data_IF_225770214273
#
_entry.id   IF_225770214273
#
_cell.length_a   1.000
_cell.length_b   1.000
_cell.length_c   1.000
_cell.angle_alpha   90.00
_cell.angle_beta   90.00
_cell.angle_gamma   90.00
#
_symmetry.space_group_name_H-M   'P 1'
#
loop_
_entity.id
_entity.type
_entity.pdbx_description
1 polymer ?
#
# COMPACT_ATOMS: atom_id res chain seq x y z
N UNK A 1 -44.96 64.84 5.05
CA UNK A 1 -44.44 65.44 6.42
C UNK A 1 -43.21 65.43 6.66
N UNK A 2 -42.33 67.27 6.62
CA UNK A 2 -40.55 67.49 7.30
C UNK A 2 -41.08 67.25 8.62
N UNK A 3 -39.66 67.00 8.91
CA UNK A 3 -38.76 68.15 9.86
C UNK A 3 -37.57 66.84 10.56
N UNK A 4 -36.57 66.35 10.34
CA UNK A 4 -35.41 67.69 10.61
C UNK A 4 -34.08 67.37 10.51
N UNK A 5 -33.00 67.76 9.77
CA UNK A 5 -32.21 68.63 10.21
C UNK A 5 -31.01 67.77 11.02
N UNK A 6 -29.71 67.76 11.47
CA UNK A 6 -28.58 67.80 10.24
C UNK A 6 -27.23 68.09 10.98
N UNK A 7 -26.17 67.64 10.33
CA UNK A 7 -24.74 68.22 10.48
C UNK A 7 -23.94 67.63 9.01
N UNK A 8 -23.34 68.06 8.30
CA UNK A 8 -22.33 67.63 7.65
C UNK A 8 -20.58 68.10 8.49
N UNK A 9 -19.55 67.42 8.22
CA UNK A 9 -18.34 67.81 8.17
C UNK A 9 -17.29 66.87 7.41
N UNK A 10 -17.08 68.01 6.54
CA UNK A 10 -16.00 67.05 5.42
C UNK A 10 -14.41 67.30 5.89
N UNK A 11 -13.85 66.72 5.81
CA UNK A 11 -12.33 66.61 5.77
C UNK A 11 -11.86 65.64 5.01
N UNK A 12 -11.31 66.05 3.83
CA UNK A 12 -10.55 65.23 2.79
C UNK A 12 -9.06 65.08 3.55
N UNK A 13 -8.74 63.47 3.81
CA UNK A 13 -7.43 63.03 3.70
C UNK A 13 -7.16 61.51 2.89
N UNK A 14 -5.83 62.23 1.83
CA UNK A 14 -5.68 60.71 0.77
C UNK A 14 -4.36 60.41 2.11
N UNK A 15 -4.80 59.10 2.24
CA UNK A 15 -3.79 57.87 2.00
C UNK A 15 -4.02 56.64 1.90
N UNK A 16 -2.88 56.35 0.92
CA UNK A 16 -2.28 55.76 0.12
C UNK A 16 -2.70 53.83 0.88
N UNK A 17 -3.19 53.15 0.31
CA UNK A 17 -2.79 51.57 -0.47
C UNK A 17 -2.70 50.88 0.44
N UNK A 18 -4.20 49.98 0.47
CA UNK A 18 -3.90 48.38 0.54
C UNK A 18 -5.11 47.83 -0.32
N UNK A 19 -4.95 47.40 -1.07
CA UNK A 19 -5.61 46.27 -1.59
C UNK A 19 -5.57 44.97 -0.78
N UNK A 20 -6.73 44.72 -0.65
CA UNK A 20 -7.31 43.59 0.44
C UNK A 20 -7.62 42.63 -0.58
N UNK A 21 -6.51 41.32 -0.58
CA UNK A 21 -6.90 39.96 -1.27
C UNK A 21 -8.31 39.90 -0.98
N UNK A 22 -8.70 38.63 -1.89
CA UNK A 22 -9.73 37.62 -1.62
C UNK A 22 -9.55 36.66 -0.61
N UNK A 23 -10.36 36.55 0.37
CA UNK A 23 -10.29 35.55 1.21
C UNK A 23 -10.12 34.32 0.81
N UNK A 24 -9.79 33.53 -0.25
CA UNK A 24 -10.26 31.77 0.00
C UNK A 24 -10.47 31.19 0.77
N UNK A 25 -11.84 31.48 1.20
CA UNK A 25 -11.79 30.10 2.04
C UNK A 25 -11.89 28.36 1.34
N UNK A 26 -10.47 27.59 2.02
CA UNK A 26 -10.38 26.78 1.34
C UNK A 26 -11.37 25.68 2.68
N UNK A 27 -12.58 25.06 1.78
CA UNK A 27 -12.98 24.51 2.30
C UNK A 27 -12.73 22.96 2.97
N UNK A 28 -12.03 23.02 3.53
CA UNK A 28 -11.28 21.76 4.31
C UNK A 28 -12.27 20.52 4.58
N UNK A 29 -12.18 20.21 3.83
CA UNK A 29 -13.08 18.96 3.69
C UNK A 29 -12.31 18.23 5.00
N UNK A 30 -13.02 18.12 6.51
CA UNK A 30 -12.56 17.16 7.66
C UNK A 30 -13.10 15.45 7.08
N UNK A 31 -12.68 15.11 6.17
CA UNK A 31 -12.35 14.16 6.07
C UNK A 31 -12.01 13.13 7.41
N UNK A 32 -12.43 12.28 8.09
CA UNK A 32 -12.38 11.78 9.56
C UNK A 32 -11.46 10.85 9.63
N UNK A 33 -10.10 11.70 9.69
CA UNK A 33 -8.52 11.33 10.47
C UNK A 33 -8.38 10.22 10.70
N UNK A 34 -9.06 8.83 10.09
CA UNK A 34 -9.00 7.74 10.48
C UNK A 34 -7.18 7.22 10.62
N UNK A 35 -6.99 6.85 11.40
CA UNK A 35 -5.34 6.09 11.13
C UNK A 35 -5.79 4.98 10.79
N UNK A 36 -4.98 4.16 9.96
CA UNK A 36 -4.42 3.32 9.00
C UNK A 36 -4.24 1.98 10.32
N UNK A 37 -4.53 0.71 10.28
CA UNK A 37 -4.94 -0.48 11.40
C UNK A 37 -4.81 -1.68 10.60
N UNK A 38 -3.95 -2.66 10.92
CA UNK A 38 -4.23 -3.69 11.02
C UNK A 38 -4.24 -4.44 11.77
N UNK A 39 -5.35 -5.34 12.59
CA UNK A 39 -5.73 -5.90 13.73
C UNK A 39 -5.86 -7.49 13.40
N UNK A 40 -5.31 -8.34 14.04
CA UNK A 40 -5.70 -9.69 13.96
C UNK A 40 -6.69 -10.27 15.34
N UNK A 41 -7.14 -11.20 15.22
CA UNK A 41 -8.14 -11.36 15.94
C UNK A 41 -8.18 -13.05 16.05
N UNK A 42 -8.48 -13.85 17.23
CA UNK A 42 -9.52 -15.12 16.94
C UNK A 42 -10.45 -15.32 17.67
N UNK A 43 -11.08 -16.12 17.15
CA UNK A 43 -12.39 -16.90 17.38
C UNK A 43 -12.33 -17.17 18.77
N UNK A 44 -13.61 -16.78 19.78
CA UNK A 44 -12.81 -17.68 21.11
C UNK A 44 -13.00 -19.50 21.68
N UNK A 45 -13.09 -20.12 20.63
CA UNK A 45 -13.12 -21.52 20.30
C UNK A 45 -11.18 -21.84 19.80
N UNK A 46 -10.72 -20.99 19.45
CA UNK A 46 -9.79 -20.87 18.56
C UNK A 46 -9.95 -21.64 17.18
N UNK A 47 -10.83 -22.21 16.66
CA UNK A 47 -10.89 -22.54 15.43
C UNK A 47 -10.88 -21.44 14.25
N UNK A 48 -10.94 -20.28 14.41
CA UNK A 48 -10.50 -18.88 13.54
C UNK A 48 -9.73 -17.99 13.09
N UNK A 49 -8.81 -17.70 12.76
CA UNK A 49 -7.99 -16.28 12.53
C UNK A 49 -8.76 -15.65 11.81
N UNK A 50 -8.80 -14.38 11.92
CA UNK A 50 -9.04 -13.36 11.55
C UNK A 50 -8.37 -12.19 11.87
N UNK A 51 -7.85 -11.62 10.26
CA UNK A 51 -7.27 -10.55 10.05
C UNK A 51 -8.34 -9.44 9.53
N UNK A 52 -8.39 -8.10 10.24
CA UNK A 52 -9.16 -6.56 9.57
C UNK A 52 -7.84 -5.44 9.46
N UNK A 53 -8.23 -5.32 8.41
CA UNK A 53 -7.31 -3.35 7.82
C UNK A 53 -8.07 -2.51 7.28
N UNK A 54 -7.91 -1.08 7.88
CA UNK A 54 -7.89 -0.25 7.41
C UNK A 54 -6.76 0.20 6.77
N UNK A 55 -6.92 0.54 5.17
CA UNK A 55 -5.25 0.68 4.66
C UNK A 55 -5.98 2.05 3.76
N UNK A 56 -6.39 3.21 4.26
CA UNK A 56 -7.14 3.88 3.30
C UNK A 56 -6.26 5.07 3.01
N UNK A 57 -5.36 5.21 3.99
CA UNK A 57 -4.16 6.65 3.30
C UNK A 57 -3.21 5.83 2.78
N UNK A 58 -2.66 4.64 3.00
CA UNK A 58 -1.96 3.68 2.79
C UNK A 58 -1.85 3.57 1.03
N UNK A 59 -3.03 3.30 0.94
CA UNK A 59 -3.65 3.20 -0.43
C UNK A 59 -3.81 4.44 -1.11
N UNK A 60 -4.60 5.62 -0.34
CA UNK A 60 -4.41 6.92 -1.14
C UNK A 60 -2.60 7.43 -1.29
N UNK A 61 -1.77 7.42 -0.13
CA UNK A 61 -0.38 8.04 -0.62
C UNK A 61 0.56 6.81 -1.82
N UNK A 62 0.00 5.60 -2.00
CA UNK A 62 0.37 4.73 -3.27
C UNK A 62 -0.23 5.60 -4.87
N UNK A 63 -1.22 6.10 -4.38
CA UNK A 63 -2.13 6.82 -5.76
C UNK A 63 -1.35 8.10 -5.96
N UNK A 64 -1.12 8.80 -5.07
CA UNK A 64 -1.04 10.12 -5.36
C UNK A 64 0.85 9.77 -5.84
N UNK A 65 1.85 9.48 -5.27
CA UNK A 65 3.02 8.87 -5.41
C UNK A 65 3.16 8.43 -6.79
N UNK A 66 2.18 7.37 -6.98
CA UNK A 66 2.36 6.70 -8.61
C UNK A 66 1.50 7.46 -9.69
N UNK A 67 1.18 8.29 -9.13
CA UNK A 67 0.28 8.91 -10.16
C UNK A 67 -0.99 8.24 -10.64
N UNK A 68 -1.60 7.17 -10.12
CA UNK A 68 -2.33 6.17 -10.46
C UNK A 68 -3.64 6.66 -11.01
N UNK A 69 -4.19 5.96 -12.12
CA UNK A 69 -5.56 6.14 -12.42
C UNK A 69 -6.66 5.07 -11.60
N UNK A 70 -8.05 5.82 -11.65
CA UNK A 70 -8.97 5.09 -10.66
C UNK A 70 -8.75 3.53 -10.53
N UNK A 71 -8.39 2.87 -12.03
CA UNK A 71 -8.65 1.37 -11.59
C UNK A 71 -7.61 0.31 -11.95
N UNK A 72 -6.36 1.27 -11.93
CA UNK A 72 -4.95 1.16 -11.40
C UNK A 72 -4.47 1.28 -10.10
N UNK A 73 -5.11 2.61 -9.32
CA UNK A 73 -5.50 2.67 -8.03
C UNK A 73 -6.41 1.43 -6.91
N UNK A 74 -7.45 1.07 -7.35
CA UNK A 74 -7.94 -0.42 -7.01
C UNK A 74 -7.16 -1.61 -7.28
N UNK A 75 -6.52 -1.68 -8.52
CA UNK A 75 -5.83 -3.02 -8.59
C UNK A 75 -4.48 -3.38 -8.11
N UNK A 76 -3.79 -2.03 -7.40
CA UNK A 76 -2.35 -1.75 -6.62
C UNK A 76 -3.08 -2.05 -5.55
N UNK A 77 -3.61 -1.20 -4.97
CA UNK A 77 -4.09 -0.76 -3.76
C UNK A 77 -4.78 -2.75 -2.61
N UNK A 78 -5.97 -3.01 -3.24
CA UNK A 78 -5.79 -4.40 -3.29
C UNK A 78 -4.97 -5.51 -3.27
N UNK A 79 -3.49 -5.08 -4.25
CA UNK A 79 -2.56 -6.01 -4.02
C UNK A 79 -1.89 -5.54 -2.46
N UNK A 80 -1.20 -4.00 -2.57
CA UNK A 80 -0.85 -3.69 -1.26
C UNK A 80 -1.13 -4.17 0.04
N UNK A 81 -2.96 -4.32 -0.20
CA UNK A 81 -4.00 -4.73 1.13
C UNK A 81 -3.45 -5.92 1.14
N UNK A 82 -3.67 -7.21 0.09
CA UNK A 82 -3.44 -8.84 0.14
C UNK A 82 -2.07 -8.91 0.73
N UNK A 83 -1.17 -8.46 0.33
CA UNK A 83 0.26 -8.70 0.44
C UNK A 83 0.62 -8.02 2.13
N UNK A 84 0.13 -7.06 2.89
CA UNK A 84 -0.15 -7.01 4.18
C UNK A 84 -0.97 -7.78 4.65
N UNK A 85 -1.85 -8.30 4.45
CA UNK A 85 -3.06 -9.37 5.30
C UNK A 85 -2.64 -10.82 5.02
N UNK A 86 -1.50 -11.10 3.87
CA UNK A 86 -0.69 -12.83 4.08
C UNK A 86 0.33 -12.46 4.86
N UNK A 87 1.56 -11.31 4.97
CA UNK A 87 2.49 -10.64 5.12
C UNK A 87 2.64 -10.97 7.08
N UNK A 88 1.55 -10.15 7.39
CA UNK A 88 1.97 -9.16 8.32
C UNK A 88 1.24 -10.78 9.94
N UNK A 89 2.20 -10.38 10.93
CA UNK A 89 2.10 -11.42 12.00
C UNK A 89 2.25 -12.85 12.02
N UNK A 90 3.41 -13.43 11.04
CA UNK A 90 3.95 -14.14 10.54
C UNK A 90 5.19 -13.97 11.79
N UNK A 91 5.89 -15.60 11.83
CA UNK A 91 6.95 -15.97 12.96
C UNK A 91 8.06 -14.96 12.34
N UNK A 92 8.96 -14.58 12.58
CA UNK A 92 10.56 -14.14 11.82
C UNK A 92 10.67 -13.17 10.88
N UNK A 93 11.55 -12.83 10.74
CA UNK A 93 11.40 -11.88 9.63
C UNK A 93 11.61 -12.09 7.77
N UNK A 94 10.37 -12.72 7.77
CA UNK A 94 9.79 -13.06 6.28
C UNK A 94 9.86 -11.71 5.33
N UNK A 95 9.88 -11.76 4.55
CA UNK A 95 9.17 -11.06 3.21
C UNK A 95 8.00 -12.00 2.52
N UNK A 96 6.62 -11.05 1.56
CA UNK A 96 6.00 -12.01 1.13
C UNK A 96 6.12 -11.03 0.08
N UNK A 97 5.84 -11.21 -1.69
CA UNK A 97 5.96 -10.75 -2.39
C UNK A 97 5.02 -11.25 -3.29
N UNK A 98 3.91 -10.54 -3.83
CA UNK A 98 2.97 -10.93 -5.09
C UNK A 98 2.99 -10.08 -5.91
N UNK A 99 2.79 -10.94 -7.14
CA UNK A 99 3.17 -10.57 -8.69
C UNK A 99 2.37 -10.77 -9.40
N UNK A 100 0.70 -10.47 -9.36
CA UNK A 100 0.38 -10.39 -10.82
C UNK A 100 1.49 -10.15 -12.02
N UNK A 101 1.17 -10.94 -12.65
CA UNK A 101 1.96 -10.80 -14.26
C UNK A 101 0.18 -11.23 -14.93
N UNK A 102 -0.36 -10.34 -15.33
CA UNK A 102 -1.32 -10.27 -16.48
C UNK A 102 -1.41 -9.72 -17.99
N UNK A 103 -1.94 -10.05 -18.97
CA UNK A 103 -2.24 -9.85 -19.93
C UNK A 103 -2.99 -8.08 -20.08
N UNK A 104 -3.58 -7.47 -19.25
CA UNK A 104 -4.71 -6.47 -19.50
C UNK A 104 -3.72 -5.43 -19.17
N UNK A 105 -4.33 -4.35 -19.32
CA UNK A 105 -3.63 -3.07 -19.45
C UNK A 105 -2.98 -2.49 -18.68
N UNK A 106 -3.11 -2.79 -17.20
CA UNK A 106 -2.48 -2.93 -16.04
C UNK A 106 -0.57 -3.49 -15.93
N UNK A 107 -0.57 -4.35 -16.65
CA UNK A 107 0.38 -5.33 -17.05
C UNK A 107 0.75 -5.76 -15.86
N UNK A 108 2.33 -6.34 -15.21
CA UNK A 108 2.37 -6.66 -14.00
C UNK A 108 2.66 -5.34 -12.84
N UNK A 109 1.46 -6.20 -11.74
CA UNK A 109 1.36 -5.55 -10.71
C UNK A 109 2.12 -6.64 -9.75
N UNK A 110 3.00 -5.41 -8.19
CA UNK A 110 4.07 -5.77 -7.44
C UNK A 110 3.67 -5.53 -6.26
N UNK A 111 3.66 -6.01 -4.91
CA UNK A 111 3.43 -5.36 -3.68
C UNK A 111 4.53 -6.81 -2.88
N UNK A 112 5.21 -5.77 -2.23
CA UNK A 112 6.03 -6.56 -0.99
C UNK A 112 5.58 -6.31 0.01
N UNK A 113 5.39 -6.53 1.21
CA UNK A 113 5.15 -6.73 2.84
C UNK A 113 5.92 -7.56 3.36
N UNK A 114 6.75 -6.65 4.89
CA UNK A 114 7.14 -7.40 5.61
C UNK A 114 6.35 -7.61 6.81
N UNK A 115 7.08 -8.33 7.85
CA UNK A 115 5.92 -8.35 9.08
C UNK A 115 5.69 -7.64 10.14
N UNK A 116 6.59 -6.54 10.10
CA UNK A 116 6.45 -5.27 10.53
C UNK A 116 4.78 -4.40 10.14
N UNK A 117 4.48 -4.83 8.81
CA UNK A 117 3.51 -3.73 8.15
C UNK A 117 3.88 -2.67 7.28
N UNK A 118 4.86 -2.66 7.46
CA UNK A 118 5.70 -2.33 5.70
C UNK A 118 5.12 -2.65 4.37
N UNK A 119 4.71 -2.07 3.89
CA UNK A 119 4.71 -2.36 2.07
C UNK A 119 5.16 -1.18 1.05
N UNK A 120 5.38 -1.66 0.28
CA UNK A 120 5.90 -0.96 -1.49
C UNK A 120 5.31 -2.04 -2.42
N UNK A 121 5.11 -1.10 -3.08
CA UNK A 121 5.31 -1.75 -4.83
C UNK A 121 4.56 -1.52 -5.94
N UNK A 122 4.65 -1.73 -7.32
CA UNK A 122 4.43 -0.64 -8.23
C UNK A 122 3.49 -1.57 -9.40
N UNK A 123 2.72 -0.68 -10.50
CA UNK A 123 2.09 -0.94 -11.59
C UNK A 123 2.84 -0.75 -13.00
N UNK A 124 2.58 -1.63 -13.68
CA UNK A 124 3.87 -1.16 -14.65
C UNK A 124 2.67 -0.53 -15.78
N UNK A 125 1.92 -0.30 -15.79
CA UNK A 125 0.65 1.16 -16.18
C UNK A 125 0.07 1.52 -15.40
N UNK A 126 0.60 2.91 -14.60
CA UNK A 126 -0.28 3.85 -13.45
C UNK A 126 -1.69 4.39 -14.32
N UNK A 127 -1.23 4.44 -15.82
CA UNK A 127 -2.57 5.27 -16.23
C UNK A 127 -4.02 3.98 -16.61
N UNK A 128 -3.39 2.62 -16.57
CA UNK A 128 -4.68 1.73 -16.93
C UNK A 128 -6.17 2.09 -16.06
N UNK A 129 -7.17 2.45 -17.56
CA UNK A 129 -8.57 2.70 -16.67
C UNK A 129 -9.46 2.12 -17.70
N UNK A 130 -9.57 0.86 -17.96
CA UNK A 130 -10.64 0.08 -18.63
C UNK A 130 -11.91 1.03 -18.65
N UNK A 131 -12.83 0.85 -20.06
CA UNK A 131 -14.22 1.32 -18.82
C UNK A 131 -14.81 0.60 -17.93
N UNK A 132 -15.99 1.09 -17.11
CA UNK A 132 -16.77 0.91 -16.15
C UNK A 132 -17.14 -0.79 -16.33
N UNK A 133 -17.54 -1.81 -15.55
CA UNK A 133 -18.34 -2.72 -15.46
C UNK A 133 -20.13 -2.03 -15.58
N UNK A 134 -20.57 -3.24 -16.42
CA UNK A 134 -21.94 -2.96 -16.71
C UNK A 134 -22.94 -2.33 -15.15
N UNK A 135 -22.06 -3.14 -14.32
CA UNK A 135 -22.42 -2.43 -12.56
C UNK A 135 -22.19 -1.31 -11.88
N UNK A 136 -21.57 -0.59 -13.11
CA UNK A 136 -20.58 0.81 -12.93
C UNK A 136 -19.50 0.86 -11.88
N UNK A 137 -19.11 -0.34 -11.67
CA UNK A 137 -17.82 -0.65 -10.59
C UNK A 137 -16.50 -0.25 -11.67
N UNK A 138 -15.54 -0.34 -11.12
CA UNK A 138 -14.37 -0.32 -11.24
C UNK A 138 -13.58 -1.24 -12.08
N UNK A 139 -13.32 -1.48 -13.41
CA UNK A 139 -12.95 -2.61 -13.94
C UNK A 139 -11.77 -3.72 -13.64
N UNK A 140 -11.23 -3.34 -12.50
CA UNK A 140 -10.01 -4.48 -12.08
C UNK A 140 -9.80 -5.84 -12.83
N UNK A 141 -10.73 -6.61 -12.99
CA UNK A 141 -10.55 -8.00 -13.51
C UNK A 141 -10.35 -7.55 -15.19
N UNK A 142 -10.54 -6.83 -15.82
CA UNK A 142 -10.19 -6.58 -17.15
C UNK A 142 -8.67 -5.40 -17.29
N UNK A 143 -8.65 -4.96 -16.37
CA UNK A 143 -7.29 -4.00 -15.80
C UNK A 143 -5.82 -5.17 -15.99
N UNK A 144 -6.09 -5.91 -14.98
CA UNK A 144 -5.33 -7.39 -14.95
C UNK A 144 -5.01 -7.60 -15.53
N UNK A 145 -6.76 -8.57 -15.88
CA UNK A 145 -6.63 -9.48 -17.15
C UNK A 145 -6.71 -11.07 -16.83
N UNK A 146 -5.79 -11.67 -17.65
CA UNK A 146 -5.06 -13.05 -17.91
C UNK A 146 -3.46 -13.35 -17.31
N UNK A 147 -3.17 -14.58 -16.83
CA UNK A 147 -2.09 -14.67 -16.96
C UNK A 147 -1.33 -15.36 -15.57
N UNK A 148 -0.66 -15.31 -15.11
CA UNK A 148 -0.01 -15.97 -13.57
C UNK A 148 -0.06 -15.11 -12.49
N UNK A 149 -0.37 -15.37 -11.41
CA UNK A 149 -0.66 -14.95 -10.19
C UNK A 149 1.07 -15.82 -9.52
N UNK A 150 1.94 -15.07 -9.14
CA UNK A 150 3.40 -15.61 -8.62
C UNK A 150 3.41 -15.18 -6.69
N UNK A 151 3.69 -15.60 -5.98
CA UNK A 151 3.46 -15.21 -4.72
C UNK A 151 5.16 -16.02 -3.96
N UNK A 152 6.00 -15.18 -3.67
CA UNK A 152 7.02 -15.18 -3.33
C UNK A 152 7.50 -15.18 -1.64
N UNK A 153 7.38 -16.67 -1.08
CA UNK A 153 8.37 -15.98 0.68
C UNK A 153 9.61 -16.02 0.63
N UNK A 154 10.33 -15.07 0.94
CA UNK A 154 11.24 -15.21 1.79
C UNK A 154 11.85 -14.96 3.14
N UNK A 155 12.43 -15.91 3.78
CA UNK A 155 13.03 -15.42 5.08
C UNK A 155 14.72 -15.66 4.80
N UNK A 156 15.31 -14.41 5.79
CA UNK A 156 16.77 -14.03 5.69
C UNK A 156 17.37 -15.35 6.33
N UNK A 157 16.97 -15.84 7.17
CA UNK A 157 17.39 -17.69 7.37
C UNK A 157 18.01 -18.72 6.54
N UNK A 158 16.97 -18.30 5.40
CA UNK A 158 16.62 -19.14 4.72
C UNK A 158 17.51 -18.97 3.36
N UNK A 159 18.60 -20.15 3.12
CA UNK A 159 19.02 -19.52 1.22
C UNK A 159 18.42 -19.08 0.15
N UNK A 160 17.23 -19.86 0.33
CA UNK A 160 15.95 -20.03 -0.98
C UNK A 160 14.85 -19.70 -0.85
N UNK A 161 14.27 -18.43 -1.62
CA UNK A 161 13.22 -18.56 -0.96
C UNK A 161 11.91 -19.36 -1.99
N UNK A 162 11.00 -19.61 -1.15
CA UNK A 162 9.99 -20.52 -1.40
C UNK A 162 8.91 -19.71 -2.67
N UNK A 163 8.77 -20.00 -3.57
CA UNK A 163 7.41 -19.43 -4.46
C UNK A 163 6.38 -20.64 -5.07
N UNK A 164 5.41 -19.65 -5.16
CA UNK A 164 4.08 -20.67 -5.53
C UNK A 164 3.54 -19.67 -6.97
N UNK A 165 3.16 -20.86 -7.83
CA UNK A 165 2.84 -20.30 -8.94
C UNK A 165 0.78 -20.51 -9.14
N UNK A 166 0.09 -19.53 -9.33
CA UNK A 166 -1.02 -20.30 -9.88
C UNK A 166 -1.72 -19.22 -10.82
N UNK A 167 -2.52 -20.06 -12.13
CA UNK A 167 -3.40 -18.71 -13.23
C UNK A 167 -4.35 -17.54 -12.58
N UNK A 168 -4.33 -16.35 -13.16
CA UNK A 168 -5.09 -15.63 -12.73
C UNK A 168 -6.75 -15.81 -13.31
N UNK A 169 -7.03 -16.44 -12.16
CA UNK A 169 -8.98 -16.97 -12.75
C UNK A 169 -10.31 -15.99 -12.63
N UNK A 170 -9.84 -14.60 -12.10
CA UNK A 170 -10.84 -13.61 -12.24
C UNK A 170 -10.30 -12.26 -12.61
N UNK A 171 -9.18 -11.89 -11.91
CA UNK A 171 -7.96 -10.89 -12.20
C UNK A 171 -8.39 -9.46 -11.24
N UNK A 172 -9.79 -9.96 -10.07
CA UNK A 172 -10.26 -8.81 -9.02
C UNK A 172 -9.27 -9.09 -7.76
N UNK A 173 -7.97 -9.84 -8.12
CA UNK A 173 -7.22 -9.51 -6.40
C UNK A 173 -7.56 -10.90 -5.62
N UNK A 174 -8.35 -9.96 -5.01
CA UNK A 174 -9.35 -11.06 -3.69
C UNK A 174 -9.00 -12.46 -4.10
N UNK A 175 -9.87 -12.77 -5.45
CA UNK A 175 -10.32 -13.72 -5.47
C UNK A 175 -8.99 -15.02 -5.79
N UNK A 176 -8.55 -14.45 -6.41
CA UNK A 176 -7.15 -14.90 -7.22
C UNK A 176 -6.05 -15.25 -5.88
N UNK A 177 -6.52 -14.76 -4.99
CA UNK A 177 -4.99 -14.64 -3.88
C UNK A 177 -6.03 -15.69 -2.80
N UNK A 178 -7.59 -15.46 -2.77
CA UNK A 178 -7.91 -16.93 -2.43
C UNK A 178 -7.63 -18.15 -2.48
N UNK A 179 -7.54 -18.03 -4.36
CA UNK A 179 -7.21 -19.47 -4.71
C UNK A 179 -6.13 -19.90 -4.71
N UNK A 180 -4.97 -19.03 -4.97
CA UNK A 180 -3.73 -19.13 -4.05
C UNK A 180 -3.72 -19.80 -2.81
N UNK A 181 -3.93 -18.99 -1.54
CA UNK A 181 -4.35 -19.65 -0.51
C UNK A 181 -4.57 -21.18 -0.62
N UNK A 182 -5.92 -21.36 -1.06
CA UNK A 182 -6.44 -23.26 -0.96
C UNK A 182 -5.06 -23.93 -2.02
N UNK A 183 -4.86 -23.68 -2.97
CA UNK A 183 -4.07 -24.32 -4.28
C UNK A 183 -2.99 -24.53 -3.61
N UNK A 184 -2.31 -23.70 -3.20
CA UNK A 184 -0.66 -23.48 -3.31
C UNK A 184 -0.06 -23.64 -1.19
N UNK A 185 -0.98 -23.32 -0.71
CA UNK A 185 -0.73 -23.03 0.74
C UNK A 185 -1.25 -24.39 1.34
N UNK A 186 -2.03 -24.71 0.94
CA UNK A 186 -3.27 -25.48 1.38
C UNK A 186 -4.28 -25.21 2.52
N UNK A 187 -4.20 -23.79 2.44
CA UNK A 187 -4.81 -23.17 3.78
C UNK A 187 -6.30 -22.46 3.90
N UNK A 188 -7.12 -23.08 4.18
CA UNK A 188 -8.50 -22.98 3.66
C UNK A 188 -8.97 -21.14 4.46
N UNK A 189 -9.08 -20.62 3.54
CA UNK A 189 -8.75 -19.21 3.71
C UNK A 189 -9.82 -18.04 2.73
N UNK A 190 -10.59 -17.56 3.46
CA UNK A 190 -11.28 -16.13 2.93
C UNK A 190 -10.83 -15.11 2.83
N UNK A 191 -10.80 -14.50 1.45
CA UNK A 191 -10.12 -13.32 1.19
C UNK A 191 -11.24 -11.91 1.06
N UNK A 192 -11.62 -10.69 1.75
CA UNK A 192 -11.95 -9.90 1.14
C UNK A 192 -10.97 -8.79 1.33
N UNK A 193 -10.96 -7.99 -0.28
CA UNK A 193 -10.57 -6.64 -0.28
C UNK A 193 -11.06 -5.75 -1.03
N UNK A 194 -10.90 -4.23 -0.88
CA UNK A 194 -11.47 -3.27 -1.22
C UNK A 194 -11.15 -2.24 -1.93
N UNK A 195 -11.08 -1.32 -2.45
CA UNK A 195 -10.95 0.22 -2.60
C UNK A 195 -12.33 0.79 -3.19
N UNK A 196 -12.34 2.31 -2.47
CA UNK A 196 -13.60 2.97 -2.96
C UNK A 196 -12.57 4.56 -3.39
N UNK A 197 -13.30 5.06 -4.07
CA UNK A 197 -12.76 6.10 -4.82
C UNK A 197 -14.16 7.43 -4.48
N UNK A 198 -14.05 8.46 -4.73
CA UNK A 198 -14.56 9.30 -5.00
C UNK A 198 -14.66 9.89 -5.89
N UNK A 199 -15.79 10.96 -5.90
CA UNK A 199 -16.17 11.60 -7.37
C UNK A 199 -15.17 12.55 -7.89
N UNK A 200 -14.22 13.13 -7.37
CA UNK A 200 -12.74 13.70 -7.69
C UNK A 200 -11.32 12.32 -7.92
N UNK A 201 -12.28 11.51 -7.93
CA UNK A 201 -10.69 9.97 -8.27
C UNK A 201 -10.21 9.82 -6.74
N UNK A 202 -10.17 10.40 -5.49
CA UNK A 202 -9.59 10.21 -4.58
C UNK A 202 -9.86 8.89 -3.92
N UNK A 203 -8.92 7.83 -2.94
CA UNK A 203 -9.17 7.08 -2.58
C UNK A 203 -10.20 7.51 -1.26
N UNK A 204 -11.08 7.01 -1.00
CA UNK A 204 -12.00 7.51 0.11
C UNK A 204 -12.20 6.43 0.99
N UNK A 205 -11.91 4.93 0.44
CA UNK A 205 -12.01 4.27 1.60
C UNK A 205 -11.24 2.79 0.90
N UNK A 206 -10.26 2.41 1.78
CA UNK A 206 -9.67 0.50 1.56
C UNK A 206 -9.27 0.11 2.46
N UNK A 207 -9.54 -0.85 2.57
CA UNK A 207 -9.04 -1.77 3.51
C UNK A 207 -9.51 -3.53 2.72
N UNK A 208 -9.40 -4.33 3.91
CA UNK A 208 -9.82 -5.87 3.19
C UNK A 208 -9.50 -6.78 4.70
N UNK A 209 -9.57 -8.07 4.82
CA UNK A 209 -10.23 -9.00 5.98
C UNK A 209 -9.34 -10.22 5.14
N UNK A 210 -8.96 -10.94 6.20
CA UNK A 210 -8.39 -12.35 5.56
C UNK A 210 -8.49 -13.43 6.95
N UNK A 211 -9.19 -14.18 6.61
CA UNK A 211 -10.20 -15.25 7.61
C UNK A 211 -9.11 -16.58 6.87
N UNK A 212 -8.70 -17.36 8.21
CA UNK A 212 -8.24 -18.36 8.25
C UNK A 212 -8.62 -19.53 8.98
N UNK A 213 -8.97 -20.94 8.50
CA UNK A 213 -9.77 -21.80 9.35
C UNK A 213 -8.54 -22.79 10.11
N UNK A 214 -8.32 -22.94 11.04
CA UNK A 214 -6.90 -23.70 11.64
C UNK A 214 -7.54 -24.87 11.82
N UNK A 215 -7.10 -25.81 12.44
CA UNK A 215 -6.91 -27.13 12.12
C UNK A 215 -7.74 -27.62 12.92
N UNK A 216 -9.07 -28.70 12.87
CA UNK A 216 -9.79 -29.59 14.12
C UNK A 216 -11.45 -28.28 13.92
N UNK A 217 -11.35 -27.07 13.01
CA UNK A 217 -12.65 -26.24 13.11
C UNK A 217 -13.86 -27.58 12.95
N UNK A 218 -15.06 -27.07 13.61
CA UNK A 218 -15.85 -27.60 13.83
C UNK A 218 -17.28 -27.38 12.64
N UNK A 219 -17.60 -28.30 11.96
CA UNK A 219 -18.49 -28.16 10.75
C UNK A 219 -19.92 -27.10 11.58
N UNK A 220 -20.11 -26.63 12.62
CA UNK A 220 -20.73 -25.54 12.87
C UNK A 220 -20.25 -24.62 13.13
N UNK A 221 -18.76 -23.88 12.98
CA UNK A 221 -18.20 -22.86 13.30
C UNK A 221 -17.94 -22.59 11.90
N UNK A 222 -17.93 -23.49 11.02
CA UNK A 222 -17.76 -23.40 9.42
C UNK A 222 -19.00 -22.84 9.09
N UNK A 223 -20.07 -23.17 9.37
CA UNK A 223 -21.03 -22.96 8.59
C UNK A 223 -21.99 -21.73 9.22
N UNK A 224 -21.48 -21.20 10.22
CA UNK A 224 -21.84 -20.22 11.15
C UNK A 224 -20.89 -18.76 10.30
N UNK A 225 -19.63 -19.06 10.28
CA UNK A 225 -18.39 -18.39 9.82
C UNK A 225 -18.93 -18.24 8.07
N UNK A 226 -19.14 -18.95 7.31
CA UNK A 226 -20.33 -19.32 5.97
C UNK A 226 -21.31 -18.31 5.53
N UNK A 227 -21.70 -18.38 6.68
CA UNK A 227 -23.01 -17.20 6.74
C UNK A 227 -23.07 -16.06 6.64
N UNK A 228 -21.72 -15.52 8.04
CA UNK A 228 -21.51 -14.32 8.26
C UNK A 228 -21.10 -13.70 7.43
N UNK A 229 -19.96 -14.16 6.71
CA UNK A 229 -19.25 -13.78 5.40
C UNK A 229 -19.92 -13.29 3.96
N UNK A 230 -21.00 -14.42 3.45
CA UNK A 230 -22.13 -14.54 3.03
C UNK A 230 -22.85 -12.80 3.15
N UNK A 231 -23.24 -12.51 4.39
CA UNK A 231 -24.54 -11.51 4.69
C UNK A 231 -23.13 -9.99 4.94
N UNK A 232 -22.52 -10.49 4.91
CA UNK A 232 -21.85 -8.94 5.37
C UNK A 232 -21.56 -8.15 4.20
N UNK A 233 -21.71 -7.15 3.90
CA UNK A 233 -21.43 -5.65 3.36
C UNK A 233 -20.12 -6.16 2.88
N UNK A 234 -19.62 -5.48 1.43
CA UNK A 234 -18.29 -4.76 1.48
C UNK A 234 -17.50 -4.31 2.25
N UNK A 235 -16.36 -4.55 2.58
CA UNK A 235 -15.59 -3.89 3.33
C UNK A 235 -15.65 -2.25 3.13
N UNK A 236 -15.05 -1.41 2.08
CA UNK A 236 -15.85 -0.27 1.45
C UNK A 236 -17.04 0.52 2.00
N UNK A 237 -17.84 -0.47 2.03
CA UNK A 237 -19.10 0.09 2.47
C UNK A 237 -19.12 0.29 3.89
N UNK A 238 -18.64 -0.80 4.78
CA UNK A 238 -18.38 -0.62 6.03
C UNK A 238 -17.34 0.19 6.96
N UNK A 239 -16.45 0.06 5.83
CA UNK A 239 -15.89 1.33 6.08
C UNK A 239 -15.84 2.80 6.11
N UNK A 240 -16.81 3.03 4.96
CA UNK A 240 -17.82 4.15 4.52
C UNK A 240 -18.84 4.62 5.74
N UNK A 241 -19.80 3.20 6.39
CA UNK A 241 -20.33 3.78 7.01
C UNK A 241 -20.08 3.73 8.66
N UNK A 242 -18.67 3.94 8.67
CA UNK A 242 -18.00 3.96 9.94
C UNK A 242 -17.36 3.40 10.82
N UNK A 243 -17.85 1.94 10.50
CA UNK A 243 -17.22 0.66 11.36
C UNK A 243 -15.80 0.20 11.52
N UNK A 244 -15.58 0.48 13.05
CA UNK A 244 -14.10 0.19 13.20
C UNK A 244 -13.73 -1.24 12.67
N UNK A 245 -12.12 -1.52 12.87
CA UNK A 245 -11.51 -2.79 12.54
C UNK A 245 -11.88 -3.85 13.18
N UNK A 246 -12.59 -3.41 14.53
CA UNK A 246 -13.02 -4.03 16.06
C UNK A 246 -14.12 -4.55 15.15
N UNK A 247 -15.32 -3.39 14.93
CA UNK A 247 -16.82 -3.97 14.71
C UNK A 247 -16.76 -4.81 13.62
N UNK A 248 -16.05 -4.57 12.41
CA UNK A 248 -16.00 -5.73 11.54
C UNK A 248 -15.52 -6.89 11.86
N UNK A 249 -14.30 -7.22 12.79
CA UNK A 249 -14.00 -8.29 13.30
C UNK A 249 -15.00 -9.32 14.10
N UNK A 250 -15.83 -8.30 15.03
CA UNK A 250 -17.02 -8.64 15.38
C UNK A 250 -18.16 -9.28 14.55
N UNK A 251 -18.40 -8.89 13.58
CA UNK A 251 -18.84 -9.23 12.73
C UNK A 251 -18.60 -10.24 11.80
N UNK A 252 -17.37 -10.73 11.30
CA UNK A 252 -17.37 -11.54 10.90
C UNK A 252 -17.16 -13.30 11.73
N UNK A 253 -17.56 -12.89 13.20
CA UNK A 253 -16.88 -14.06 14.13
C UNK A 253 -18.16 -13.40 14.68
N UNK A 254 -19.32 -12.99 14.06
CA UNK A 254 -20.86 -12.98 14.64
C UNK A 254 -21.00 -14.41 15.23
N UNK A 255 -21.57 -15.05 16.75
CA UNK A 255 -21.99 -15.93 17.38
C UNK A 255 -20.77 -16.94 17.50
N UNK A 256 -19.52 -16.62 16.99
CA UNK A 256 -18.10 -17.25 17.43
C UNK A 256 -17.45 -16.67 18.45
N UNK A 257 -17.47 -15.35 18.99
CA UNK A 257 -16.66 -14.41 19.97
C UNK A 257 -15.80 -14.12 19.43
N UNK A 258 -14.97 -12.94 20.12
CA UNK A 258 -13.63 -12.66 19.92
C UNK A 258 -12.65 -12.63 21.27
N UNK A 259 -11.95 -13.48 20.67
CA UNK A 259 -10.60 -13.06 22.31
C UNK A 259 -10.08 -12.16 22.08
N UNK A 260 -10.15 -11.58 23.67
CA UNK A 260 -9.38 -10.10 24.36
C UNK A 260 -7.92 -10.21 23.91
N UNK A 261 -7.03 -11.18 22.94
CA UNK A 261 -5.98 -10.85 23.08
C UNK A 261 -5.29 -10.54 21.29
N UNK A 262 -6.46 -9.75 20.86
CA UNK A 262 -5.93 -8.80 19.94
C UNK A 262 -4.68 -8.41 19.51
N UNK A 263 -4.17 -8.59 18.94
CA UNK A 263 -2.58 -7.55 17.95
C UNK A 263 -2.96 -6.30 16.98
N UNK A 264 -2.21 -5.22 17.02
CA UNK A 264 -2.07 -4.60 15.64
C UNK A 264 -1.26 -3.59 15.51
N UNK A 265 -1.41 -3.46 14.19
CA UNK A 265 -0.27 -2.62 13.65
C UNK A 265 -0.38 -1.89 12.80
N UNK A 266 0.32 -0.52 13.10
CA UNK A 266 0.07 0.28 11.83
C UNK A 266 1.19 0.09 10.47
N UNK A 267 0.06 -0.12 9.35
CA UNK A 267 0.81 -0.52 8.65
C UNK A 267 1.23 0.66 7.71
N UNK A 268 2.79 0.60 6.91
CA UNK A 268 3.11 2.02 6.38
C UNK A 268 3.33 1.57 4.78
N UNK A 269 2.87 2.91 3.53
CA UNK A 269 3.42 3.04 2.28
C UNK A 269 4.98 3.21 1.93
N UNK A 270 5.62 2.16 2.15
CA UNK A 270 7.63 2.86 1.78
C UNK A 270 7.91 4.45 2.27
N UNK A 271 8.98 4.52 2.19
CA UNK A 271 10.09 3.36 1.55
C UNK A 271 10.65 2.73 3.09
N UNK A 272 10.53 1.60 2.55
CA UNK A 272 10.94 1.02 4.13
C UNK A 272 12.46 1.21 4.33
N UNK A 273 12.79 1.40 5.57
CA UNK A 273 13.56 1.95 6.16
C UNK A 273 14.99 2.54 5.37
N UNK A 274 14.93 4.12 5.41
CA UNK A 274 15.10 4.85 4.75
C UNK A 274 16.80 4.60 4.71
N UNK A 275 17.52 4.28 5.68
CA UNK A 275 18.70 4.09 4.77
C UNK A 275 19.73 2.97 4.08
N UNK A 276 18.56 1.95 4.53
CA UNK A 276 18.55 0.78 3.43
C UNK A 276 18.36 1.08 2.40
N UNK A 277 17.06 2.07 1.88
CA UNK A 277 16.98 2.65 0.40
C UNK A 277 18.09 3.09 -0.17
N UNK A 278 18.70 4.50 0.86
CA UNK A 278 19.84 4.99 0.47
C UNK A 278 21.09 4.66 0.00
N UNK A 279 21.06 3.12 0.80
CA UNK A 279 22.30 2.39 0.53
C UNK A 279 21.74 1.62 -0.86
N UNK A 280 20.91 1.38 -1.07
CA UNK A 280 20.79 0.27 -2.39
C UNK A 280 20.87 1.38 -3.73
N UNK A 281 20.60 2.71 -3.60
CA UNK A 281 20.26 3.50 -4.54
C UNK A 281 21.36 4.08 -5.07
N UNK A 282 22.27 4.19 -4.45
CA UNK A 282 23.93 5.03 -4.09
C UNK A 282 24.90 3.76 -5.01
N UNK A 283 24.49 2.62 -4.54
CA UNK A 283 25.15 1.35 -4.74
C UNK A 283 24.55 1.40 -6.13
N UNK A 284 23.60 1.50 -6.62
CA UNK A 284 22.87 1.27 -8.42
C UNK A 284 23.29 2.41 -9.29
N UNK A 285 23.92 3.48 -8.10
CA UNK A 285 24.17 5.11 -9.02
C UNK A 285 26.04 4.67 -9.06
N UNK A 286 26.68 4.26 -7.87
CA UNK A 286 28.35 3.78 -8.34
C UNK A 286 28.43 2.51 -9.07
N UNK A 287 27.53 1.90 -9.82
CA UNK A 287 27.48 1.01 -11.03
C UNK A 287 27.83 1.58 -12.30
N UNK A 288 27.54 2.52 -12.44
CA UNK A 288 27.68 3.51 -13.76
C UNK A 288 28.91 3.94 -13.87
N UNK A 289 29.74 4.34 -12.79
CA UNK A 289 31.62 5.12 -12.12
C UNK A 289 31.16 6.28 -12.06
N UNK A 290 32.73 6.65 -11.68
CA UNK A 290 32.66 8.47 -11.38
C UNK A 290 32.56 9.12 -12.70
N UNK A 291 33.03 8.53 -14.09
CA UNK A 291 33.16 9.25 -15.14
C UNK A 291 31.29 9.59 -15.67
N UNK A 292 30.57 8.95 -15.63
CA UNK A 292 29.39 8.69 -15.84
C UNK A 292 28.33 9.70 -15.01
N UNK A 293 28.28 9.50 -14.18
CA UNK A 293 27.91 10.32 -12.60
C UNK A 293 28.23 11.35 -13.11
N UNK A 294 29.67 12.12 -13.13
CA UNK A 294 30.37 13.32 -13.41
C UNK A 294 29.45 14.18 -14.36
N UNK A 295 29.50 13.35 -15.63
CA UNK A 295 28.74 13.56 -16.81
C UNK A 295 26.99 14.17 -16.93
N UNK A 296 26.89 13.20 -15.80
CA UNK A 296 25.26 13.29 -15.67
C UNK A 296 24.80 14.86 -15.02
N UNK A 297 26.01 14.91 -13.87
CA UNK A 297 25.97 16.03 -12.98
C UNK A 297 26.38 17.13 -13.30
N UNK A 298 27.19 17.09 -14.65
CA UNK A 298 27.71 18.23 -15.56
C UNK A 298 26.07 18.77 -16.46
N UNK A 299 26.10 17.61 -17.24
CA UNK A 299 24.79 18.16 -18.16
C UNK A 299 23.42 18.78 -16.97
N UNK A 300 22.95 18.10 -16.53
CA UNK A 300 21.65 18.26 -16.02
C UNK A 300 21.73 18.87 -14.30
N UNK A 301 22.93 19.46 -14.01
CA UNK A 301 23.12 20.03 -12.54
C UNK A 301 22.70 18.92 -11.26
N UNK A 302 22.29 18.31 -11.44
CA UNK A 302 22.04 16.60 -10.18
C UNK A 302 21.88 15.98 -10.53
N UNK A 303 21.85 14.52 -9.87
CA UNK A 303 21.61 13.27 -9.35
C UNK A 303 20.09 12.77 -9.07
N UNK A 304 19.41 12.55 -9.64
CA UNK A 304 18.11 12.43 -8.63
C UNK A 304 18.01 10.75 -9.16
N UNK A 305 17.36 9.75 -8.30
CA UNK A 305 17.03 8.30 -8.25
C UNK A 305 15.50 8.39 -7.71
N UNK A 306 15.37 7.58 -8.39
CA UNK A 306 13.85 7.23 -8.08
C UNK A 306 13.66 5.89 -7.84
N UNK A 307 13.10 5.24 -6.38
CA UNK A 307 12.64 4.12 -6.65
C UNK A 307 11.42 3.45 -7.45
N UNK A 308 11.76 2.70 -7.57
CA UNK A 308 10.32 2.03 -8.99
C UNK A 308 9.45 1.41 -8.15
N UNK A 309 9.28 1.36 -6.85
CA UNK A 309 8.75 0.39 -5.90
C UNK A 309 7.69 1.40 -5.00
N UNK A 310 8.17 2.94 -4.69
CA UNK A 310 7.79 3.58 -4.16
C UNK A 310 7.38 4.99 -4.41
N UNK A 311 8.25 5.55 -5.08
CA UNK A 311 8.18 6.17 -5.98
C UNK A 311 8.89 7.47 -5.02
N UNK A 312 9.72 7.03 -3.87
CA UNK A 312 10.50 7.95 -3.32
C UNK A 312 11.99 8.61 -4.32
N UNK A 313 12.52 9.61 -4.54
CA UNK A 313 13.41 10.41 -5.00
C UNK A 313 14.48 10.82 -3.82
N UNK A 314 15.68 10.31 -3.88
CA UNK A 314 16.92 11.22 -3.52
C UNK A 314 17.97 11.97 -4.54
N UNK A 315 18.36 12.74 -4.12
CA UNK A 315 19.21 13.35 -4.79
C UNK A 315 20.99 12.83 -4.26
N UNK A 316 21.92 12.70 -4.85
CA UNK A 316 23.20 12.82 -4.56
C UNK A 316 24.23 13.21 -5.43
N UNK A 317 24.98 14.10 -4.41
CA UNK A 317 26.17 14.99 -4.64
C UNK A 317 27.19 13.87 -5.47
N UNK A 318 27.95 14.68 -6.21
CA UNK A 318 29.26 13.75 -6.79
C UNK A 318 29.90 13.51 -6.31
N UNK A 319 30.31 13.77 -4.74
CA UNK A 319 31.26 13.22 -3.40
C UNK A 319 30.89 12.47 -2.57
N UNK A 320 29.11 12.64 -2.46
CA UNK A 320 28.90 11.09 -1.65
C UNK A 320 29.02 10.08 -2.73
N UNK A 321 29.06 10.12 -3.93
CA UNK A 321 29.03 8.90 -4.95
C UNK A 321 30.53 8.50 -4.80
N UNK A 322 31.51 9.36 -4.66
CA UNK A 322 32.68 9.04 -5.07
C UNK A 322 33.56 8.83 -3.74
N UNK A 323 32.86 9.09 -2.77
CA UNK A 323 33.45 8.40 -1.51
C UNK A 323 32.88 7.11 -1.52
N UNK A 324 31.64 6.80 -1.54
CA UNK A 324 31.05 5.00 -1.59
C UNK A 324 32.13 4.02 -2.36
N UNK A 325 32.46 4.95 -3.42
CA UNK A 325 33.69 4.17 -4.95
C UNK A 325 34.44 4.08 -4.12
N UNK A 326 35.47 4.79 -3.37
CA UNK A 326 36.81 4.69 -2.61
C UNK A 326 36.59 3.87 -1.65
N UNK A 327 35.19 4.16 -0.86
CA UNK A 327 35.33 3.17 0.14
C UNK A 327 35.19 1.46 -0.24
N UNK A 328 34.94 1.40 -0.64
CA UNK A 328 34.76 0.00 -1.46
C UNK A 328 36.10 -0.56 -2.06
N UNK A 329 36.84 0.18 -2.73
CA UNK A 329 38.34 -0.17 -2.88
C UNK A 329 39.04 -0.28 -1.99
N UNK A 330 39.05 0.29 -0.44
CA UNK A 330 40.01 -0.23 0.38
C UNK A 330 39.25 -1.17 0.92
N UNK A 331 38.08 -1.07 1.11
CA UNK A 331 37.69 -2.46 1.69
C UNK A 331 37.84 -3.57 0.66
N UNK A 332 37.81 -3.56 -0.45
CA UNK A 332 37.84 -4.86 -1.54
C UNK A 332 40.08 -5.01 -1.47
N UNK A 333 40.58 -4.02 -1.03
CA UNK A 333 42.15 -3.82 -1.11
C UNK A 333 42.38 -4.70 0.73
N UNK A 334 41.65 -3.94 1.49
CA UNK A 334 42.12 -4.73 2.95
C UNK A 334 41.79 -6.44 2.62
N UNK A 335 40.59 -6.93 2.16
CA UNK A 335 40.46 -8.42 2.20
C UNK A 335 41.40 -8.33 1.46
N UNK A 336 41.48 -8.52 0.43
CA UNK A 336 43.20 -8.96 -0.65
C UNK A 336 44.09 -9.38 0.05
N UNK A 337 44.87 -8.25 1.01
CA UNK A 337 45.80 -8.01 1.46
C UNK A 337 45.87 -9.40 2.84
N UNK A 338 44.61 -9.55 3.69
CA UNK A 338 44.10 -10.16 4.66
C UNK A 338 43.94 -11.75 3.92
N UNK A 339 43.99 -12.39 2.81
CA UNK A 339 43.91 -13.53 2.40
C UNK A 339 45.63 -13.74 1.39
N UNK A 340 46.24 -12.65 1.18
CA UNK A 340 47.38 -12.79 0.26
C UNK A 340 48.37 -13.40 1.87
N UNK A 341 48.29 -12.97 3.00
CA UNK A 341 49.40 -13.54 4.06
C UNK A 341 48.83 -14.76 5.02
N UNK A 342 47.69 -15.71 4.04
CA UNK A 342 47.32 -16.81 5.41
C UNK A 342 47.72 -18.05 4.30
#
# INVERSE_FOLDING_TARGET
>A
MRLGRSAACTTNRVAFGQRRAPRRCYNIVVATCREDVLHRSLSTNAEVSVLVMDGTKLVAEAQQRHKLAPTATAALGRTLLGALLMGSFRKEDEQVQITFQGNGDAGSILAIADTRGNVKGKIANPAADPPLRPDGKLNVGAAVGKGVLAVVRSHPLEPQPYTGMVPIVSGEVAEDLANYLVDSEQTNSALGLGVSLDRDCNVKSAGGWLVQILPFCSEETLTQLEQNLTSMPTITTMLNEGMSVQDITERILDGLGVLPEGQAITPKYGPCEEEALKKRMIRAVAALGKQEVADIIKQEGKLEVTCDLCQQTYQFSQQEVDDYIDGKVQEAVEQHTTTVQA
#
